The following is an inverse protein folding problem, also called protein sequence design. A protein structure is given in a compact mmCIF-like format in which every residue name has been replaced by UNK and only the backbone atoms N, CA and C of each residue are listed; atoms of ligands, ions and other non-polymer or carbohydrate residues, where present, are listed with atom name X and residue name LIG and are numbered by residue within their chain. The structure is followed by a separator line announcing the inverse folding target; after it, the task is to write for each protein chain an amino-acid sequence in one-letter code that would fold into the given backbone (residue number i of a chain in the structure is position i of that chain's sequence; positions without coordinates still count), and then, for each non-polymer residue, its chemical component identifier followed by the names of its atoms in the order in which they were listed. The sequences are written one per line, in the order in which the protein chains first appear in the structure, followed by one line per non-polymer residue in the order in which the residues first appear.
data_IF_065609819205
#
_entry.id   IF_065609819205
#
_cell.length_a   1.000
_cell.length_b   1.000
_cell.length_c   1.000
_cell.angle_alpha   90.00
_cell.angle_beta   90.00
_cell.angle_gamma   90.00
#
_symmetry.space_group_name_H-M   'P 1'
#
loop_
_entity.id
_entity.type
_entity.pdbx_description
1 polymer ?
#
# COMPACT_ATOMS: atom_id res chain seq x y z
N UNK A 1 11.39 41.49 -16.85
CA UNK A 1 11.09 41.73 -15.20
C UNK A 1 9.35 41.57 -14.88
N UNK A 2 8.77 40.39 -14.45
CA UNK A 2 7.56 40.43 -13.31
C UNK A 2 7.65 40.08 -12.34
N UNK A 3 6.97 40.84 -11.47
CA UNK A 3 7.13 39.77 -9.83
C UNK A 3 6.80 39.15 -9.98
N UNK A 4 7.71 38.39 -8.88
CA UNK A 4 7.09 36.74 -8.10
C UNK A 4 6.22 37.23 -6.97
N UNK A 5 5.02 37.01 -7.22
CA UNK A 5 3.72 37.18 -6.05
C UNK A 5 4.28 35.89 -5.06
N UNK A 6 5.35 35.90 -3.86
CA UNK A 6 4.90 35.08 -2.90
C UNK A 6 3.26 35.09 -2.41
N UNK A 7 2.84 33.74 -2.18
CA UNK A 7 1.61 33.41 -1.42
C UNK A 7 2.39 33.09 -0.24
N UNK A 8 2.40 33.75 1.27
CA UNK A 8 2.82 33.25 2.64
C UNK A 8 1.28 32.59 3.06
N UNK A 9 1.52 31.37 2.81
CA UNK A 9 0.22 30.54 3.92
C UNK A 9 0.56 30.76 5.63
N UNK A 10 -0.20 31.32 6.15
CA UNK A 10 -0.17 31.50 7.80
C UNK A 10 -0.96 30.59 8.30
N UNK A 11 0.30 29.48 8.84
CA UNK A 11 -0.10 28.90 9.55
C UNK A 11 -0.79 29.60 10.93
N UNK A 12 -1.90 29.04 10.85
CA UNK A 12 -2.89 29.19 12.53
C UNK A 12 -2.48 28.45 13.46
N UNK A 13 -1.51 28.19 14.18
CA UNK A 13 -1.66 27.54 14.87
C UNK A 13 -2.68 27.83 16.20
N UNK A 14 -3.64 26.40 16.56
CA UNK A 14 -5.03 26.35 17.69
C UNK A 14 -4.30 25.75 18.94
N UNK A 15 -3.28 25.95 19.60
CA UNK A 15 -3.36 25.53 21.27
C UNK A 15 -4.84 25.29 21.99
N UNK A 16 -5.05 24.40 22.18
CA UNK A 16 -6.32 23.91 23.16
C UNK A 16 -6.13 22.76 23.65
N UNK A 17 -5.73 23.73 25.08
CA UNK A 17 -5.36 22.64 25.98
C UNK A 17 -7.22 22.18 26.84
N UNK A 18 -7.24 20.64 26.75
CA UNK A 18 -8.30 20.30 27.40
C UNK A 18 -8.76 18.84 27.40
N UNK A 19 -8.67 18.06 28.72
CA UNK A 19 -9.09 17.06 29.80
C UNK A 19 -8.94 15.62 28.85
N UNK A 20 -8.60 14.63 29.31
CA UNK A 20 -8.66 13.18 29.45
C UNK A 20 -9.58 12.61 30.13
N UNK A 21 -10.39 12.37 29.46
CA UNK A 21 -11.78 11.82 30.08
C UNK A 21 -13.16 11.49 28.79
N UNK A 22 -12.75 10.32 27.83
CA UNK A 22 -14.35 9.59 27.21
C UNK A 22 -13.63 8.16 27.12
N UNK A 23 -14.09 7.23 27.72
CA UNK A 23 -14.03 5.96 27.72
C UNK A 23 -14.86 5.75 26.57
N UNK A 24 -14.57 5.20 25.65
CA UNK A 24 -15.62 5.15 24.35
C UNK A 24 -16.23 3.80 24.46
N UNK A 25 -17.47 3.62 24.44
CA UNK A 25 -18.74 2.60 24.06
C UNK A 25 -17.84 1.87 23.30
N UNK A 26 -17.69 -0.01 23.86
CA UNK A 26 -17.20 -0.68 23.05
C UNK A 26 -18.52 -0.91 21.96
N UNK A 27 -18.46 -0.73 21.00
CA UNK A 27 -20.19 -1.28 20.13
C UNK A 27 -19.59 -2.80 19.40
N UNK A 28 -20.73 -3.49 19.29
CA UNK A 28 -21.01 -4.79 19.22
C UNK A 28 -19.57 -4.29 17.48
N UNK A 29 -18.79 -5.53 17.02
CA UNK A 29 -17.60 -6.11 16.50
C UNK A 29 -16.84 -4.62 16.08
N UNK A 30 -15.99 -4.78 17.46
CA UNK A 30 -14.43 -3.87 17.08
C UNK A 30 -13.77 -3.10 16.25
N UNK A 31 -14.41 -2.28 15.84
CA UNK A 31 -14.25 -1.27 15.16
C UNK A 31 -14.25 0.20 15.67
N UNK A 32 -12.66 0.46 16.29
CA UNK A 32 -12.37 1.52 16.64
C UNK A 32 -12.61 2.68 16.51
N UNK A 33 -13.41 3.44 16.54
CA UNK A 33 -13.57 4.69 15.82
C UNK A 33 -12.51 5.75 16.34
N UNK A 34 -11.70 5.62 14.91
CA UNK A 34 -10.44 6.25 15.29
C UNK A 34 -10.40 8.13 15.43
N UNK A 35 -11.45 8.95 16.22
CA UNK A 35 -11.74 9.87 16.16
C UNK A 35 -11.61 10.92 14.92
N UNK A 36 -11.86 10.39 13.74
CA UNK A 36 -11.99 11.43 12.36
C UNK A 36 -12.99 10.56 12.23
N UNK A 37 -13.92 11.26 11.52
CA UNK A 37 -15.16 11.27 11.13
C UNK A 37 -15.06 10.86 9.45
N UNK A 38 -15.64 9.70 9.17
CA UNK A 38 -14.95 9.14 7.64
C UNK A 38 -15.60 10.25 6.61
N UNK A 39 -16.24 11.11 6.86
CA UNK A 39 -16.63 12.29 5.82
C UNK A 39 -15.84 13.53 5.76
N UNK A 40 -15.26 13.81 7.02
CA UNK A 40 -14.02 14.30 6.68
C UNK A 40 -13.06 14.60 6.32
N UNK A 41 -12.46 12.73 5.99
CA UNK A 41 -11.60 12.30 5.05
C UNK A 41 -12.25 12.36 3.54
N UNK A 42 -13.00 12.29 3.59
CA UNK A 42 -13.60 11.88 2.19
C UNK A 42 -13.52 13.16 1.30
N UNK A 43 -14.29 14.43 2.61
CA UNK A 43 -14.50 15.75 2.06
C UNK A 43 -12.95 16.65 2.01
N UNK A 44 -12.12 16.01 2.44
CA UNK A 44 -10.62 16.24 1.90
C UNK A 44 -10.01 15.98 0.98
N UNK A 45 -9.76 14.18 0.49
CA UNK A 45 -9.77 13.67 -0.58
C UNK A 45 -10.63 14.32 -1.74
N UNK A 46 -11.55 14.68 -1.64
CA UNK A 46 -12.04 15.20 -2.88
C UNK A 46 -11.96 16.93 -2.98
N UNK A 47 -11.65 17.74 -1.93
CA UNK A 47 -11.24 18.90 -2.29
C UNK A 47 -9.71 18.74 -2.61
N UNK A 48 -8.56 18.13 -2.54
CA UNK A 48 -7.39 17.76 -3.05
C UNK A 48 -7.74 17.27 -4.65
N UNK A 49 -8.69 16.17 -5.44
CA UNK A 49 -9.03 16.12 -5.91
C UNK A 49 -9.30 17.14 -7.32
N UNK A 50 -10.21 17.89 -6.26
CA UNK A 50 -10.66 19.05 -7.47
C UNK A 50 -9.88 20.50 -7.35
N UNK A 51 -8.76 20.02 -6.63
CA UNK A 51 -7.72 21.67 -6.85
C UNK A 51 -6.57 20.96 -8.16
N UNK A 52 -6.90 20.04 -7.94
CA UNK A 52 -5.79 19.04 -9.05
C UNK A 52 -6.41 19.12 -10.62
N UNK A 53 -7.49 19.23 -10.25
CA UNK A 53 -8.67 19.77 -11.79
C UNK A 53 -9.70 17.93 -11.84
N UNK A 54 -9.49 17.32 -11.09
CA UNK A 54 -10.20 15.88 -11.20
C UNK A 54 -11.34 16.21 -10.69
N UNK A 55 -11.83 17.25 -10.78
CA UNK A 55 -13.28 17.11 -10.10
C UNK A 55 -14.46 16.24 -10.62
N UNK A 56 -14.41 15.53 -11.65
CA UNK A 56 -15.49 14.50 -11.97
C UNK A 56 -15.63 13.33 -11.38
N UNK A 57 -14.23 13.05 -10.69
CA UNK A 57 -14.09 11.93 -10.43
C UNK A 57 -13.87 12.06 -8.44
N UNK A 58 -13.89 13.98 -8.34
CA UNK A 58 -13.98 13.93 -6.72
C UNK A 58 -15.50 13.90 -6.32
N UNK A 59 -16.24 13.99 -7.49
CA UNK A 59 -17.85 13.70 -6.84
C UNK A 59 -18.21 12.25 -6.90
N UNK A 60 -17.44 11.23 -7.59
CA UNK A 60 -17.80 10.01 -7.56
C UNK A 60 -16.72 9.38 -6.15
N UNK A 61 -15.80 10.18 -5.77
CA UNK A 61 -14.96 9.43 -4.79
C UNK A 61 -15.85 8.89 -3.57
N UNK A 62 -15.18 8.07 -3.21
CA UNK A 62 -15.83 7.23 -1.94
C UNK A 62 -14.90 6.86 -1.02
N UNK A 63 -14.58 6.43 0.23
CA UNK A 63 -13.82 6.44 1.68
C UNK A 63 -14.16 5.16 2.69
N UNK A 64 -13.64 4.20 2.64
CA UNK A 64 -13.94 3.61 3.35
C UNK A 64 -12.84 3.24 5.00
N UNK A 65 -13.28 2.67 5.75
CA UNK A 65 -12.26 1.95 6.25
C UNK A 65 -12.60 0.21 6.64
N UNK A 66 -11.63 -0.46 6.19
CA UNK A 66 -11.83 -1.51 5.81
C UNK A 66 -10.96 -2.67 6.80
N UNK A 67 -12.13 -3.53 7.63
CA UNK A 67 -11.17 -3.96 8.39
C UNK A 67 -10.75 -5.07 7.90
N UNK A 68 -11.16 -5.68 6.45
CA UNK A 68 -10.54 -6.71 5.82
C UNK A 68 -8.59 -6.25 5.28
N UNK A 69 -8.56 -5.15 5.62
CA UNK A 69 -7.15 -4.66 4.92
C UNK A 69 -6.49 -5.41 6.21
N UNK A 70 -4.90 -5.91 6.14
CA UNK A 70 -4.60 -6.69 6.43
C UNK A 70 -2.63 -6.18 7.64
N UNK A 71 -2.57 -6.09 5.88
CA UNK A 71 -1.21 -5.66 5.89
C UNK A 71 -0.82 -4.09 5.21
N UNK A 72 -1.95 -3.93 4.40
CA UNK A 72 -1.69 -2.81 3.78
C UNK A 72 -2.51 -1.66 4.25
N UNK A 73 -2.06 -0.67 4.50
CA UNK A 73 -2.46 0.28 5.05
C UNK A 73 -3.89 1.15 4.51
N UNK A 74 -3.83 1.26 2.95
CA UNK A 74 -4.73 1.62 1.94
C UNK A 74 -4.67 0.66 0.84
N UNK A 75 -6.12 0.91 0.19
CA UNK A 75 -6.10 0.64 -1.22
C UNK A 75 -6.76 1.59 -2.00
N UNK A 76 -6.28 1.73 -3.13
CA UNK A 76 -7.25 2.39 -3.98
C UNK A 76 -7.50 1.78 -5.18
N UNK A 77 -9.38 1.56 -5.53
CA UNK A 77 -9.68 1.01 -6.91
C UNK A 77 -10.33 2.18 -7.62
N UNK A 78 -9.38 2.47 -8.55
CA UNK A 78 -10.06 3.72 -9.73
C UNK A 78 -11.48 2.97 -10.49
N UNK A 79 -11.67 2.16 -10.38
CA UNK A 79 -12.89 1.52 -11.31
C UNK A 79 -14.10 1.86 -10.48
N UNK A 80 -14.32 2.15 -8.97
CA UNK A 80 -15.35 2.00 -8.41
C UNK A 80 -14.95 3.55 -7.50
N UNK A 81 -13.59 4.39 -7.64
CA UNK A 81 -13.51 5.29 -7.08
C UNK A 81 -13.66 5.37 -5.75
N UNK A 82 -13.07 4.31 -5.26
CA UNK A 82 -13.00 4.19 -3.61
C UNK A 82 -11.80 3.80 -3.44
N UNK A 83 -11.56 4.59 -2.08
CA UNK A 83 -10.11 4.44 -1.01
C UNK A 83 -10.75 3.44 0.15
N UNK A 84 -10.01 2.53 -0.08
CA UNK A 84 -10.32 1.80 1.49
C UNK A 84 -8.59 2.01 1.96
N UNK A 85 -9.00 2.44 3.62
CA UNK A 85 -7.89 2.67 4.69
C UNK A 85 -8.26 1.47 5.50
N UNK A 86 -7.07 1.25 6.51
CA UNK A 86 -7.07 0.44 7.26
C UNK A 86 -7.40 0.98 9.02
N UNK A 87 -8.21 0.37 9.31
CA UNK A 87 -8.60 0.97 10.45
C UNK A 87 -7.84 0.89 11.59
N UNK A 88 -6.41 -0.07 11.52
CA UNK A 88 -5.52 0.27 12.36
C UNK A 88 -4.57 1.60 12.16
N UNK A 89 -4.88 2.26 11.22
CA UNK A 89 -4.45 3.56 11.00
C UNK A 89 -4.29 4.35 12.08
N UNK A 90 -5.75 4.28 12.90
CA UNK A 90 -5.95 4.97 14.08
C UNK A 90 -4.93 5.08 15.41
N UNK A 91 -4.21 4.08 15.39
CA UNK A 91 -3.31 3.77 16.04
C UNK A 91 -2.08 5.01 15.69
N UNK A 92 -1.91 5.10 14.57
CA UNK A 92 -0.91 6.02 13.44
C UNK A 92 -1.65 7.74 13.22
N UNK A 93 -2.18 8.09 13.90
CA UNK A 93 -2.62 9.34 13.38
C UNK A 93 -2.41 10.58 12.41
N UNK A 94 -0.56 10.28 12.37
CA UNK A 94 0.08 11.46 11.87
C UNK A 94 0.16 10.73 10.02
N UNK A 95 -0.24 9.07 10.25
CA UNK A 95 -0.03 8.75 8.98
C UNK A 95 -1.39 8.15 8.04
N UNK A 96 -2.62 8.62 8.39
CA UNK A 96 -3.17 8.81 7.75
C UNK A 96 -3.55 10.02 6.39
N UNK A 97 -3.44 10.82 6.66
CA UNK A 97 -3.34 12.04 5.76
C UNK A 97 -2.30 11.40 4.86
N UNK A 98 -1.08 10.93 5.35
CA UNK A 98 -0.07 10.46 4.10
C UNK A 98 -0.54 9.35 3.39
N UNK A 99 -0.93 8.14 3.98
CA UNK A 99 -1.86 7.03 3.47
C UNK A 99 -3.09 7.18 2.47
N UNK A 100 -3.90 8.42 2.84
CA UNK A 100 -4.87 9.29 2.33
C UNK A 100 -4.42 9.66 0.36
N UNK A 101 -2.97 10.40 1.14
CA UNK A 101 -2.55 10.96 0.08
C UNK A 101 -2.18 9.96 -1.16
N UNK A 102 -1.46 9.11 -0.77
CA UNK A 102 -0.78 7.65 -1.47
C UNK A 102 -1.96 6.70 -2.43
N UNK A 103 -2.75 6.76 -1.68
CA UNK A 103 -4.14 6.32 -2.47
C UNK A 103 -4.54 7.27 -3.37
N UNK A 104 -4.84 8.52 -3.15
CA UNK A 104 -5.40 9.27 -4.34
C UNK A 104 -4.41 9.68 -5.73
N UNK A 105 -2.92 9.18 -5.34
CA UNK A 105 -1.94 9.24 -6.16
C UNK A 105 -2.21 8.03 -7.30
N UNK A 106 -2.81 7.16 -6.86
CA UNK A 106 -3.33 5.86 -7.26
C UNK A 106 -4.12 6.19 -8.60
N UNK A 107 -5.07 6.82 -7.51
CA UNK A 107 -6.73 7.28 -8.79
C UNK A 107 -5.95 8.56 -9.45
N UNK A 108 -5.20 9.42 -9.05
CA UNK A 108 -4.86 10.40 -10.16
C UNK A 108 -3.87 10.52 -10.95
N UNK A 109 -3.54 8.96 -10.89
CA UNK A 109 -2.49 8.40 -11.78
C UNK A 109 -2.87 7.83 -12.86
N UNK A 110 -4.11 7.16 -12.90
CA UNK A 110 -4.59 6.53 -13.60
C UNK A 110 -5.50 7.15 -14.56
N UNK A 111 -6.11 8.28 -13.55
CA UNK A 111 -7.48 9.31 -14.38
C UNK A 111 -6.54 9.81 -15.48
N UNK A 112 -5.36 10.14 -15.47
CA UNK A 112 -4.10 11.01 -16.75
C UNK A 112 -3.72 10.63 -17.43
N UNK A 113 -3.56 8.62 -16.68
CA UNK A 113 -3.11 7.82 -18.08
C UNK A 113 -4.44 7.17 -18.59
N UNK A 114 -5.66 7.02 -18.77
CA UNK A 114 -6.96 7.06 -19.01
C UNK A 114 -7.12 5.98 -19.39
N UNK A 115 -6.73 5.16 -20.29
CA UNK A 115 -7.35 3.73 -20.53
C UNK A 115 -6.01 2.70 -20.79
N UNK A 116 -4.69 3.67 -20.46
CA UNK A 116 -3.28 3.39 -21.02
C UNK A 116 -3.07 2.36 -19.70
N UNK A 117 -2.53 1.24 -19.50
CA UNK A 117 -2.04 0.44 -18.31
C UNK A 117 0.10 1.25 -18.14
N UNK A 118 -0.41 1.55 -16.61
CA UNK A 118 0.57 2.51 -16.03
C UNK A 118 0.96 1.19 -14.62
N UNK A 119 2.66 1.37 -14.53
CA UNK A 119 2.90 0.86 -13.36
C UNK A 119 2.61 1.57 -12.04
N UNK A 120 1.60 0.70 -11.05
CA UNK A 120 1.32 1.12 -9.88
C UNK A 120 2.20 1.80 -8.93
N UNK A 121 3.15 2.06 -8.87
CA UNK A 121 4.17 3.16 -8.78
C UNK A 121 5.48 3.66 -9.28
N UNK A 122 4.60 3.49 -10.21
CA UNK A 122 5.83 4.30 -11.99
C UNK A 122 5.82 6.28 -11.91
N UNK A 123 6.29 5.92 -13.01
CA UNK A 123 6.65 7.73 -13.33
C UNK A 123 5.20 8.89 -12.89
N UNK A 124 4.09 7.82 -13.14
CA UNK A 124 2.72 8.84 -13.96
C UNK A 124 2.37 9.00 -11.71
N UNK A 125 2.11 7.76 -11.26
CA UNK A 125 2.47 7.75 -9.78
C UNK A 125 3.39 8.57 -8.94
N UNK A 126 4.23 8.44 -9.10
CA UNK A 126 5.14 9.77 -8.38
C UNK A 126 5.10 11.34 -8.62
N UNK A 127 4.55 11.59 -9.98
CA UNK A 127 4.34 12.83 -10.23
C UNK A 127 2.70 12.87 -9.86
N UNK A 128 1.79 12.02 -9.46
CA UNK A 128 0.83 12.79 -9.26
C UNK A 128 0.98 12.81 -7.27
N UNK A 129 1.57 11.55 -6.70
CA UNK A 129 2.74 11.94 -5.51
C UNK A 129 3.42 13.49 -4.80
N UNK A 130 4.08 14.23 -6.08
CA UNK A 130 4.93 15.07 -5.88
C UNK A 130 3.58 15.92 -6.20
N UNK A 131 2.70 16.47 -7.02
CA UNK A 131 0.99 17.46 -6.99
C UNK A 131 0.18 17.11 -5.75
N UNK A 132 0.44 15.91 -4.70
CA UNK A 132 -0.41 16.07 -3.83
C UNK A 132 0.43 16.33 -2.68
N UNK A 133 1.57 17.20 -2.50
CA UNK A 133 2.43 16.90 -1.76
C UNK A 133 2.99 16.27 -0.68
N UNK A 134 3.63 15.11 -1.36
CA UNK A 134 4.25 13.17 -0.49
C UNK A 134 5.11 13.41 -2.21
N UNK A 135 5.97 14.05 -2.42
CA UNK A 135 6.99 13.56 -3.45
C UNK A 135 7.43 12.50 -2.88
N UNK A 136 8.58 12.67 -1.43
CA UNK A 136 9.17 11.84 -1.31
C UNK A 136 8.52 10.17 -0.99
N UNK A 137 7.15 9.94 -1.32
CA UNK A 137 6.68 8.95 -0.77
C UNK A 137 7.21 7.67 -1.21
N UNK A 138 7.22 6.53 -0.37
CA UNK A 138 7.47 5.30 -1.02
C UNK A 138 6.76 4.28 -0.67
N UNK A 139 6.95 3.52 -1.82
CA UNK A 139 5.66 2.49 -2.59
C UNK A 139 4.92 1.67 -1.46
N UNK A 140 5.82 1.60 -0.32
CA UNK A 140 5.40 0.58 0.89
C UNK A 140 5.71 1.99 2.24
N UNK A 141 4.83 1.36 3.33
CA UNK A 141 4.51 2.09 4.68
C UNK A 141 5.58 1.04 5.13
N UNK A 142 6.03 1.96 6.31
CA UNK A 142 6.68 1.51 7.38
C UNK A 142 6.31 0.97 8.99
N UNK A 143 4.63 1.24 8.55
CA UNK A 143 4.10 0.40 9.28
C UNK A 143 4.04 -0.62 10.29
N UNK A 144 4.19 -0.79 11.70
CA UNK A 144 4.19 -2.31 12.26
C UNK A 144 3.07 -3.22 12.22
N UNK A 145 2.59 -2.77 10.80
CA UNK A 145 1.14 -3.99 10.61
C UNK A 145 1.65 -5.64 10.79
N UNK A 146 0.67 -6.67 10.89
CA UNK A 146 1.23 -7.55 11.72
C UNK A 146 1.47 -8.19 9.85
N UNK A 147 2.83 -8.68 9.84
CA UNK A 147 3.26 -9.46 8.83
C UNK A 147 2.44 -10.98 8.68
N UNK A 148 1.70 -11.15 6.90
CA UNK A 148 0.98 -12.18 7.20
C UNK A 148 2.40 -13.48 6.83
N UNK A 149 2.02 -14.08 8.11
CA UNK A 149 2.89 -15.49 8.48
C UNK A 149 1.97 -16.65 7.35
N UNK A 150 2.75 -17.00 6.33
CA UNK A 150 2.14 -18.29 5.77
C UNK A 150 2.98 -19.18 5.71
N UNK A 151 1.63 -20.31 6.30
CA UNK A 151 2.93 -21.87 6.43
C UNK A 151 3.39 -21.73 5.17
N UNK A 152 5.08 -22.41 4.96
CA UNK A 152 5.21 -22.86 3.81
C UNK A 152 4.54 -24.55 3.59
N UNK A 153 3.60 -24.66 2.35
CA UNK A 153 3.07 -25.85 2.09
C UNK A 153 3.92 -26.52 0.68
N UNK A 154 5.20 -26.17 0.44
CA UNK A 154 5.79 -26.51 -0.83
C UNK A 154 7.34 -26.58 -0.15
N UNK A 155 7.98 -27.49 -0.19
CA UNK A 155 9.27 -27.02 0.22
C UNK A 155 10.05 -27.67 -1.43
N UNK A 156 11.31 -27.39 -1.98
CA UNK A 156 12.30 -27.14 -3.04
C UNK A 156 13.46 -27.54 -2.48
N UNK A 157 14.39 -28.18 -3.75
CA UNK A 157 15.59 -27.90 -3.32
C UNK A 157 16.54 -27.83 -4.38
N UNK A 158 17.75 -27.08 -4.47
CA UNK A 158 18.05 -26.77 -5.54
C UNK A 158 19.32 -28.45 -5.53
N UNK A 159 19.39 -29.07 -7.07
CA UNK A 159 20.01 -30.11 -6.92
C UNK A 159 21.46 -29.95 -6.62
N UNK A 160 22.18 -28.61 -6.76
CA UNK A 160 23.69 -28.22 -7.15
C UNK A 160 23.96 -27.88 -5.16
N UNK A 161 23.69 -27.07 -4.81
CA UNK A 161 24.08 -26.76 -3.71
C UNK A 161 23.00 -27.29 -2.59
N UNK A 162 22.24 -28.07 -2.18
CA UNK A 162 21.23 -28.28 -1.80
C UNK A 162 20.35 -27.33 -0.97
N UNK A 163 20.38 -26.36 -1.17
CA UNK A 163 19.89 -25.34 -0.54
C UNK A 163 18.06 -25.29 -0.68
N UNK A 164 17.48 -25.52 0.65
CA UNK A 164 15.90 -25.30 0.58
C UNK A 164 15.05 -24.17 0.37
N UNK A 165 14.44 -24.11 -0.24
CA UNK A 165 13.66 -23.23 -0.59
C UNK A 165 11.99 -22.80 -0.74
N UNK A 166 11.40 -22.76 0.86
CA UNK A 166 10.03 -22.58 1.51
C UNK A 166 8.73 -22.18 0.37
N UNK A 167 7.93 -22.38 -0.30
CA UNK A 167 7.25 -21.56 -1.10
C UNK A 167 5.76 -21.77 -0.38
N UNK A 168 4.41 -21.08 -0.43
CA UNK A 168 3.22 -21.12 0.14
C UNK A 168 2.57 -21.66 -1.13
N UNK A 169 3.02 -21.20 -2.33
CA UNK A 169 2.36 -21.83 -3.30
C UNK A 169 2.92 -22.77 -4.01
N UNK A 170 2.39 -23.75 -4.77
CA UNK A 170 3.16 -24.99 -5.65
C UNK A 170 3.90 -24.32 -6.98
N UNK A 171 5.14 -23.91 -7.42
CA UNK A 171 5.83 -23.73 -8.41
C UNK A 171 5.14 -23.95 -9.95
N UNK A 172 4.82 -23.22 -10.58
CA UNK A 172 4.02 -23.41 -11.69
C UNK A 172 5.11 -23.58 -13.06
N UNK A 173 5.86 -22.08 -13.20
CA UNK A 173 6.71 -22.45 -14.14
C UNK A 173 8.60 -22.86 -13.38
N UNK A 174 9.06 -23.43 -14.40
CA UNK A 174 10.64 -23.62 -14.12
C UNK A 174 10.97 -22.58 -13.55
N UNK A 175 12.24 -22.66 -12.22
CA UNK A 175 12.49 -22.17 -11.54
C UNK A 175 13.68 -21.96 -11.13
N UNK A 176 14.79 -21.96 -11.31
CA UNK A 176 16.72 -22.08 -10.71
C UNK A 176 17.17 -21.50 -9.95
N UNK A 177 17.56 -21.83 -8.98
CA UNK A 177 18.65 -21.35 -7.78
C UNK A 177 19.31 -20.03 -8.54
N UNK A 178 19.10 -19.21 -7.93
CA UNK A 178 19.65 -18.16 -8.31
C UNK A 178 20.89 -17.57 -7.80
N UNK A 179 21.28 -18.64 -6.43
CA UNK A 179 23.11 -18.53 -6.37
C UNK A 179 23.65 -19.23 -7.15
N UNK A 180 23.38 -20.49 -7.80
CA UNK A 180 24.05 -21.05 -8.38
C UNK A 180 23.87 -20.63 -9.95
N UNK A 181 23.21 -20.32 -10.16
CA UNK A 181 23.12 -19.08 -11.77
C UNK A 181 24.23 -18.46 -11.78
N UNK A 182 23.92 -17.15 -11.05
CA UNK A 182 24.62 -17.02 -11.01
C UNK A 182 26.48 -16.93 -11.01
N UNK A 183 27.12 -18.11 -10.04
CA UNK A 183 28.24 -18.55 -9.74
C UNK A 183 28.38 -19.43 -11.05
N UNK A 184 27.53 -19.84 -11.75
CA UNK A 184 28.08 -21.00 -12.78
C UNK A 184 27.44 -20.64 -14.54
N UNK A 185 26.44 -19.63 -14.28
CA UNK A 185 25.94 -18.89 -15.84
C UNK A 185 25.58 -17.55 -15.90
N UNK A 186 26.33 -16.40 -15.18
CA UNK A 186 25.82 -14.81 -15.19
C UNK A 186 24.29 -14.67 -14.88
N UNK A 187 23.95 -15.57 -14.28
CA UNK A 187 22.82 -15.45 -13.43
C UNK A 187 21.94 -15.61 -14.45
N UNK A 188 21.69 -15.94 -15.61
CA UNK A 188 20.74 -16.67 -16.59
C UNK A 188 20.32 -17.93 -16.02
N UNK A 189 18.93 -18.44 -16.66
CA UNK A 189 18.52 -19.67 -16.10
C UNK A 189 19.19 -20.21 -16.83
N UNK A 190 19.48 -21.63 -16.01
CA UNK A 190 19.88 -22.94 -16.03
C UNK A 190 18.78 -24.24 -15.54
N UNK A 191 19.17 -25.10 -16.35
CA UNK A 191 18.00 -26.12 -16.12
C UNK A 191 18.90 -27.05 -14.81
N UNK A 192 19.82 -27.19 -14.87
CA UNK A 192 20.93 -28.01 -14.38
C UNK A 192 20.71 -27.36 -12.65
N UNK A 193 20.53 -26.14 -12.25
CA UNK A 193 20.51 -25.51 -11.19
C UNK A 193 18.64 -25.52 -10.78
N UNK A 194 17.80 -26.27 -12.12
CA UNK A 194 15.72 -25.99 -11.82
C UNK A 194 15.82 -26.73 -10.18
N UNK A 195 15.02 -25.78 -9.59
CA UNK A 195 14.70 -26.10 -7.78
C UNK A 195 13.50 -27.49 -8.36
N UNK A 196 13.82 -28.76 -7.60
CA UNK A 196 13.32 -30.08 -7.50
C UNK A 196 12.48 -29.64 -5.92
N UNK A 197 11.08 -30.26 -6.49
CA UNK A 197 10.14 -30.47 -5.08
C UNK A 197 10.71 -31.72 -4.05
N UNK A 198 10.91 -30.85 -3.10
CA UNK A 198 11.14 -32.24 -2.30
C UNK A 198 9.35 -32.83 -1.56
N UNK A 199 9.67 -34.05 -1.86
CA UNK A 199 7.99 -34.67 -1.10
C UNK A 199 8.85 -35.12 0.53
N UNK A 200 8.05 -34.65 1.40
CA UNK A 200 7.63 -35.06 2.37
C UNK A 200 7.13 -36.71 2.01
N UNK A 201 8.21 -37.19 2.52
CA UNK A 201 7.19 -38.96 2.98
C UNK A 201 6.48 -37.90 4.48
N UNK A 202 5.24 -38.15 3.94
CA UNK A 202 4.12 -38.32 5.45
C UNK A 202 4.82 -39.84 6.28
N UNK A 203 5.77 -39.47 7.03
CA UNK A 203 6.10 -40.25 8.26
C UNK A 203 4.81 -40.60 9.20
N UNK A 204 3.75 -41.08 9.18
CA UNK A 204 2.41 -41.02 10.29
C UNK A 204 3.21 -41.53 11.55
N UNK A 205 2.68 -41.08 11.98
CA UNK A 205 2.72 -40.88 13.86
C UNK A 205 1.27 -40.73 14.27
#
# INVERSE_FOLDING_TARGET
MPLLRQLEFALRTVAGIGDPGILGRVGKAGVIDPGYKDGDLETTARELLRSLGAARIANELRLEWNPRLKTAAGRADYRQKLISLNPRLSEYPTEIDRTLRHELAHILAQLRAGRRRISPHGVEWQQACADLGIADEKRCHNLPFPARTYAARFIYRCPNCHQKFQRVRRVRRAVACLACCRKHNGGHFDSRFRLRPVTQSLQSL
#
